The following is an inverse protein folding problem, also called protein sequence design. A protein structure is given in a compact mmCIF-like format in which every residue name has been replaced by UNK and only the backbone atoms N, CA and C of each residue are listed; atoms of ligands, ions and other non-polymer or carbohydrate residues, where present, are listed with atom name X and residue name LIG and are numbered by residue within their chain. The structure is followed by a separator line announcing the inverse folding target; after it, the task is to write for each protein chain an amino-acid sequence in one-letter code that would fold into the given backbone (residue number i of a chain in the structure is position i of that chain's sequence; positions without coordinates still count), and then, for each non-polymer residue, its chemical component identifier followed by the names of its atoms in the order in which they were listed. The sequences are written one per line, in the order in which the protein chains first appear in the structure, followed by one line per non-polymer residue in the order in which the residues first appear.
data_IF_100851178976
#
_entry.id   IF_100851178976
#
_cell.length_a   1.000
_cell.length_b   1.000
_cell.length_c   1.000
_cell.angle_alpha   90.00
_cell.angle_beta   90.00
_cell.angle_gamma   90.00
#
_symmetry.space_group_name_H-M   'P 1'
#
loop_
_entity.id
_entity.type
_entity.pdbx_description
1 polymer ?
#
# COMPACT_ATOMS: atom_id res chain seq x y z
N UNK A 1 44.51 -34.94 47.78
CA UNK A 1 44.46 -35.02 46.86
C UNK A 1 42.75 -35.47 46.11
N UNK A 2 42.11 -34.87 45.40
CA UNK A 2 40.66 -35.24 45.16
C UNK A 2 39.64 -34.61 45.67
N UNK A 3 39.55 -33.07 46.05
CA UNK A 3 38.39 -32.06 45.92
C UNK A 3 38.73 -30.69 45.18
N UNK A 4 38.88 -30.77 44.15
CA UNK A 4 39.51 -30.10 42.92
C UNK A 4 38.62 -30.27 42.20
N UNK A 5 38.41 -30.80 41.32
CA UNK A 5 37.49 -31.41 40.23
C UNK A 5 36.20 -31.47 39.86
N UNK A 6 35.47 -30.97 41.01
CA UNK A 6 33.93 -31.03 40.27
C UNK A 6 33.61 -29.77 40.72
N UNK A 7 34.03 -28.37 40.48
CA UNK A 7 33.55 -27.01 40.07
C UNK A 7 33.78 -26.06 38.74
N UNK A 8 34.28 -27.05 38.04
CA UNK A 8 34.20 -26.89 36.26
C UNK A 8 33.16 -27.28 35.57
N UNK A 9 32.40 -27.36 35.91
CA UNK A 9 31.53 -28.73 35.47
C UNK A 9 29.56 -27.98 35.34
N UNK A 10 29.79 -26.37 36.01
CA UNK A 10 28.34 -25.57 35.82
C UNK A 10 28.59 -24.60 34.82
N UNK A 11 29.67 -24.37 34.33
CA UNK A 11 29.69 -22.61 33.38
C UNK A 11 29.72 -22.32 32.26
N UNK A 12 28.68 -23.71 31.71
CA UNK A 12 29.02 -24.09 30.08
C UNK A 12 27.79 -24.15 29.29
N UNK A 13 26.37 -24.02 30.18
CA UNK A 13 25.09 -23.98 29.05
C UNK A 13 24.14 -22.96 29.56
N UNK A 14 24.51 -21.53 29.51
CA UNK A 14 23.83 -20.48 29.02
C UNK A 14 23.23 -20.36 27.64
N UNK A 15 22.57 -21.41 27.08
CA UNK A 15 22.05 -20.82 25.84
C UNK A 15 21.35 -19.72 24.99
N UNK A 16 22.21 -19.03 24.72
CA UNK A 16 21.53 -17.52 24.60
C UNK A 16 20.34 -17.84 23.55
N UNK A 17 18.92 -17.98 24.60
CA UNK A 17 17.58 -17.95 23.83
C UNK A 17 18.05 -16.08 23.32
N UNK A 18 18.54 -15.88 21.85
CA UNK A 18 18.36 -14.62 21.60
C UNK A 18 16.98 -15.02 21.00
N UNK A 19 16.00 -13.23 21.06
CA UNK A 19 14.84 -14.03 20.45
C UNK A 19 15.38 -13.92 18.74
N UNK A 20 14.64 -14.83 18.35
CA UNK A 20 14.48 -14.81 16.90
C UNK A 20 13.68 -13.75 16.87
N UNK A 21 14.55 -12.37 16.27
CA UNK A 21 13.42 -11.39 15.90
C UNK A 21 12.92 -11.84 14.56
N UNK A 22 11.20 -12.40 14.99
CA UNK A 22 10.45 -12.85 13.55
C UNK A 22 10.57 -11.55 12.77
N UNK A 23 11.66 -11.38 11.58
CA UNK A 23 11.47 -10.73 10.41
C UNK A 23 10.06 -10.75 10.23
N UNK A 24 9.14 -9.79 10.72
CA UNK A 24 7.54 -9.48 10.71
C UNK A 24 8.15 -9.31 9.24
N UNK A 25 7.48 -9.92 7.96
CA UNK A 25 7.49 -9.36 6.47
C UNK A 25 6.81 -8.11 6.43
N UNK A 26 8.03 -7.24 5.79
CA UNK A 26 7.73 -5.78 5.30
C UNK A 26 6.38 -5.70 4.77
N UNK A 27 5.24 -5.41 5.01
CA UNK A 27 4.04 -4.98 4.35
C UNK A 27 4.61 -4.89 2.87
N UNK A 28 4.54 -5.10 1.85
CA UNK A 28 4.29 -4.42 0.64
C UNK A 28 4.08 -3.48 0.02
N UNK A 29 4.43 -2.69 -0.97
CA UNK A 29 4.43 -1.05 -0.46
C UNK A 29 3.45 -0.73 -1.01
N UNK A 30 2.18 -0.25 -1.05
CA UNK A 30 1.48 0.34 -1.77
C UNK A 30 1.82 1.07 -3.40
N UNK A 31 1.36 0.01 -4.38
CA UNK A 31 1.08 0.17 -5.65
C UNK A 31 -0.02 0.33 -6.59
N UNK A 32 0.40 1.51 -7.78
CA UNK A 32 -0.54 2.11 -8.39
C UNK A 32 0.01 1.91 -9.95
N UNK A 33 -0.94 0.86 -10.83
CA UNK A 33 -1.00 0.98 -12.44
C UNK A 33 -1.70 1.21 -12.85
N UNK A 34 -1.46 1.60 -14.41
CA UNK A 34 -2.16 2.81 -15.31
C UNK A 34 -1.73 1.81 -16.62
N UNK A 35 -0.96 0.81 -16.92
CA UNK A 35 -1.01 0.36 -18.08
C UNK A 35 -1.24 -0.94 -18.41
N UNK A 36 -2.58 -0.82 -18.46
CA UNK A 36 -3.55 -1.90 -18.62
C UNK A 36 -4.85 -1.09 -19.53
N UNK A 37 -5.55 -1.98 -20.25
CA UNK A 37 -6.92 -1.33 -21.26
C UNK A 37 -7.96 -0.76 -20.21
N UNK A 38 -7.58 0.45 -21.11
CA UNK A 38 -8.37 1.47 -20.45
C UNK A 38 -8.26 1.76 -18.84
N UNK A 39 -6.79 1.61 -18.38
CA UNK A 39 -6.10 2.59 -17.81
C UNK A 39 -5.64 4.04 -17.62
N UNK A 40 -5.84 5.12 -17.32
CA UNK A 40 -6.08 6.07 -17.40
C UNK A 40 -5.24 7.43 -16.18
N UNK A 41 -4.65 7.92 -16.17
CA UNK A 41 -4.25 9.30 -14.62
C UNK A 41 -2.57 8.76 -14.73
N UNK A 42 -1.91 10.11 -14.11
CA UNK A 42 -0.74 10.32 -14.15
C UNK A 42 -0.57 10.00 -12.53
N UNK A 43 0.07 9.14 -11.66
CA UNK A 43 0.53 8.86 -10.10
C UNK A 43 1.02 10.57 -10.05
N UNK A 44 1.35 11.15 -9.23
CA UNK A 44 1.79 12.10 -8.74
C UNK A 44 2.93 12.22 -7.74
N UNK A 45 2.11 11.47 -6.34
CA UNK A 45 2.90 10.88 -5.63
C UNK A 45 2.05 9.77 -5.08
N UNK A 46 2.90 8.86 -4.16
CA UNK A 46 2.44 7.71 -3.05
C UNK A 46 3.02 7.91 -1.45
N UNK A 47 2.03 8.08 -0.69
CA UNK A 47 2.09 8.29 0.76
C UNK A 47 2.33 6.75 1.04
N UNK A 48 3.10 5.83 1.46
CA UNK A 48 3.14 4.66 1.93
C UNK A 48 2.97 4.18 3.91
N UNK A 49 2.88 5.61 4.08
CA UNK A 49 2.91 5.33 5.40
C UNK A 49 1.26 5.98 5.84
N UNK A 50 0.31 6.49 5.09
CA UNK A 50 -1.18 7.33 5.05
C UNK A 50 -1.73 6.52 4.35
N UNK A 51 -1.53 5.62 3.50
CA UNK A 51 -2.12 4.97 2.62
C UNK A 51 -3.03 6.09 1.87
N UNK A 52 -1.92 7.15 1.03
CA UNK A 52 -2.23 7.91 -0.01
C UNK A 52 -1.63 8.20 -1.39
N UNK A 53 -2.79 8.26 -2.15
CA UNK A 53 -2.30 8.22 -3.74
C UNK A 53 -2.88 9.73 -3.72
N UNK A 54 -1.62 10.96 -4.78
CA UNK A 54 -2.42 11.62 -5.78
C UNK A 54 -1.62 11.41 -7.23
N UNK A 55 -2.72 11.41 -7.88
CA UNK A 55 -2.99 11.49 -9.46
C UNK A 55 -3.53 12.52 -9.98
N UNK A 56 -3.57 12.23 -11.74
CA UNK A 56 -3.91 13.66 -12.33
C UNK A 56 -5.03 12.72 -13.14
N UNK A 57 -5.91 13.04 -13.85
CA UNK A 57 -6.42 12.46 -15.53
C UNK A 57 -5.55 12.65 -16.07
N UNK A 58 -5.39 11.85 -17.26
CA UNK A 58 -4.24 11.50 -18.30
C UNK A 58 -4.65 12.56 -19.50
N UNK A 59 -4.15 13.82 -19.44
CA UNK A 59 -4.43 14.66 -20.71
C UNK A 59 -4.63 13.25 -22.38
N UNK A 60 -5.67 13.30 -23.40
CA UNK A 60 -5.64 12.86 -24.17
C UNK A 60 -5.75 13.68 -25.71
N UNK A 61 -4.50 14.35 -26.58
CA UNK A 61 -4.34 15.07 -27.57
C UNK A 61 -5.92 15.18 -28.61
N UNK A 62 -6.46 16.16 -28.66
CA UNK A 62 -7.80 15.68 -29.83
C UNK A 62 -8.67 15.21 -29.05
N UNK A 63 -9.15 14.43 -27.96
CA UNK A 63 -9.55 13.78 -27.30
C UNK A 63 -10.67 13.60 -26.56
N UNK A 64 -10.85 15.46 -25.93
CA UNK A 64 -11.69 15.86 -25.07
C UNK A 64 -11.45 16.35 -23.69
N UNK A 65 -12.21 16.52 -23.15
CA UNK A 65 -11.87 16.92 -21.97
C UNK A 65 -10.77 16.07 -21.00
N UNK A 66 -9.61 16.32 -20.03
CA UNK A 66 -9.34 15.99 -19.03
C UNK A 66 -9.72 15.29 -17.81
N UNK A 67 -10.86 14.46 -18.07
CA UNK A 67 -11.79 13.52 -16.39
C UNK A 67 -11.34 12.16 -16.59
N UNK A 68 -10.69 11.49 -17.62
CA UNK A 68 -10.93 10.45 -16.96
C UNK A 68 -9.53 9.70 -16.93
N UNK A 69 -9.78 9.17 -15.33
CA UNK A 69 -8.95 8.28 -14.43
C UNK A 69 -9.67 6.76 -14.44
N UNK A 70 -8.65 6.16 -14.24
CA UNK A 70 -8.95 4.43 -14.11
C UNK A 70 -7.40 3.55 -13.43
N UNK A 71 -7.33 3.44 -12.46
CA UNK A 71 -6.53 2.87 -11.99
C UNK A 71 -6.10 1.62 -10.87
N UNK A 72 -5.37 0.41 -11.10
CA UNK A 72 -5.35 -0.53 -10.51
C UNK A 72 -4.14 -0.68 -9.15
N UNK A 73 -4.91 -0.20 -8.16
CA UNK A 73 -4.49 -0.52 -6.08
C UNK A 73 -3.62 -0.98 -5.48
N UNK A 74 -2.64 -1.63 -5.72
CA UNK A 74 -2.13 -3.24 -4.90
C UNK A 74 -1.64 -3.23 -3.58
N UNK A 75 -2.09 -3.95 -3.13
CA UNK A 75 -0.92 -3.38 -1.67
C UNK A 75 -1.83 -2.74 -0.79
N UNK A 76 -3.29 -2.57 -1.02
CA UNK A 76 -3.79 -1.73 0.02
C UNK A 76 -3.95 -2.64 1.38
N UNK A 77 -3.74 -1.53 2.40
CA UNK A 77 -3.74 -2.51 3.88
C UNK A 77 -5.30 -2.47 4.13
N UNK A 78 -5.55 -3.62 4.53
CA UNK A 78 -7.03 -4.32 4.96
C UNK A 78 -7.53 -3.61 6.05
N UNK A 79 -8.34 -2.83 6.56
CA UNK A 79 -9.16 -2.08 7.64
C UNK A 79 -8.36 -0.85 7.91
N UNK A 80 -7.66 -0.28 6.83
CA UNK A 80 -7.40 0.83 6.76
C UNK A 80 -8.18 1.67 5.63
N UNK A 81 -8.20 3.29 5.55
CA UNK A 81 -8.51 3.84 4.96
C UNK A 81 -7.48 4.14 3.58
N UNK A 82 -7.91 4.28 2.05
CA UNK A 82 -7.19 4.72 1.80
C UNK A 82 -7.73 5.78 0.86
N UNK A 83 -6.79 6.84 1.00
CA UNK A 83 -7.57 8.31 0.60
C UNK A 83 -6.49 8.44 -0.74
N UNK A 84 -7.62 8.77 -2.05
CA UNK A 84 -7.27 9.13 -3.52
C UNK A 84 -7.62 10.81 -4.11
N UNK A 85 -6.45 11.48 -3.53
CA UNK A 85 -6.22 12.91 -4.49
C UNK A 85 -6.34 12.90 -5.70
N UNK A 86 -7.26 13.21 -6.41
CA UNK A 86 -7.05 13.39 -8.18
C UNK A 86 -6.72 14.87 -8.09
N UNK A 87 -5.69 15.81 -7.50
CA UNK A 87 -5.24 16.68 -7.83
C UNK A 87 -5.79 18.01 -8.01
N UNK A 88 -5.29 18.64 -8.85
CA UNK A 88 -6.06 20.16 -9.10
C UNK A 88 -7.01 20.13 -10.42
N UNK A 89 -8.01 19.15 -10.42
CA UNK A 89 -8.86 18.75 -11.19
C UNK A 89 -10.45 18.46 -10.97
N UNK A 90 -11.03 19.51 -10.22
CA UNK A 90 -12.25 19.04 -9.48
C UNK A 90 -13.30 18.88 -10.59
N UNK A 91 -13.64 19.15 -11.69
CA UNK A 91 -14.30 18.80 -12.79
C UNK A 91 -14.05 16.95 -12.97
N UNK A 92 -12.80 16.66 -12.57
CA UNK A 92 -13.00 14.51 -12.74
C UNK A 92 -13.04 14.37 -11.34
N UNK A 93 -13.41 14.89 -10.53
CA UNK A 93 -13.50 14.41 -8.56
C UNK A 93 -15.12 14.41 -8.94
N UNK A 94 -15.73 12.80 -9.16
CA UNK A 94 -17.49 12.67 -8.41
C UNK A 94 -17.32 12.76 -7.60
N UNK A 95 -18.81 12.85 -6.82
CA UNK A 95 -19.51 12.87 -5.23
C UNK A 95 -18.61 11.65 -4.49
N UNK A 96 -18.76 10.86 -5.63
CA UNK A 96 -18.59 9.25 -4.74
C UNK A 96 -17.75 8.74 -6.57
N UNK A 97 -16.55 8.18 -5.89
CA UNK A 97 -15.96 7.32 -6.98
C UNK A 97 -16.36 6.11 -6.97
N UNK A 98 -16.31 5.05 -7.85
CA UNK A 98 -16.45 3.78 -8.40
C UNK A 98 -14.97 3.22 -8.26
N UNK A 99 -15.37 1.89 -7.59
CA UNK A 99 -14.49 1.04 -7.23
C UNK A 99 -14.61 -0.19 -7.18
N UNK A 100 -13.69 -1.63 -7.27
CA UNK A 100 -13.98 -2.56 -7.53
C UNK A 100 -13.37 -3.57 -7.02
N UNK A 101 -12.65 -4.89 -6.05
CA UNK A 101 -11.79 -5.62 -5.83
C UNK A 101 -12.05 -6.62 -6.63
N UNK A 102 -12.76 -6.99 -7.59
CA UNK A 102 -12.60 -7.76 -8.57
C UNK A 102 -12.43 -7.70 -9.95
N UNK A 103 -12.70 -6.48 -10.39
CA UNK A 103 -13.34 -5.80 -11.71
C UNK A 103 -15.17 -6.02 -12.16
N UNK A 104 -15.23 -6.65 -11.95
CA UNK A 104 -16.63 -7.16 -12.18
C UNK A 104 -17.98 -6.26 -11.22
N UNK A 105 -17.75 -6.60 -10.13
CA UNK A 105 -18.79 -5.80 -9.17
C UNK A 105 -18.11 -4.59 -8.44
N UNK A 106 -19.17 -3.52 -8.98
CA UNK A 106 -18.50 -1.85 -8.46
C UNK A 106 -19.74 -1.40 -6.92
N UNK A 107 -19.31 -0.72 -6.43
CA UNK A 107 -19.42 -0.24 -5.31
C UNK A 107 -19.22 1.15 -5.32
N UNK A 108 -19.71 2.51 -5.04
CA UNK A 108 -19.13 3.20 -4.69
C UNK A 108 -18.85 4.11 -3.54
N UNK A 109 -17.60 4.83 -3.42
CA UNK A 109 -16.58 5.33 -2.16
C UNK A 109 -18.33 5.97 -1.04
N UNK A 110 -17.58 6.03 0.05
CA UNK A 110 -17.76 7.19 0.69
C UNK A 110 -18.26 8.94 -0.19
N UNK A 111 -18.83 9.96 0.38
CA UNK A 111 -18.81 11.20 -0.59
C UNK A 111 -17.40 11.81 -0.37
N UNK A 112 -16.43 11.97 -1.54
CA UNK A 112 -15.36 13.06 -1.43
C UNK A 112 -15.41 14.09 -0.10
N UNK A 113 -13.93 14.52 0.30
CA UNK A 113 -13.82 15.98 0.79
C UNK A 113 -13.28 16.77 0.68
#
# INVERSE_FOLDING_TARGET
MRLLSLLLLLAAIAVSFAPAHAQQPALAALQVATDFPGGSGKVLSIDHAEQFVRLMPTAHEGRGWVCWWYVRINNVRMGESLTVDVGDAPWATPDRAAWSSDGRTWSQTPPGT
#
